data_IF_366314223142
#
_entry.id   IF_366314223142
#
_cell.length_a   1.000
_cell.length_b   1.000
_cell.length_c   1.000
_cell.angle_alpha   90.00
_cell.angle_beta   90.00
_cell.angle_gamma   90.00
#
_symmetry.space_group_name_H-M   'P 1'
#
loop_
_entity.id
_entity.type
_entity.pdbx_description
1 polymer ?
#
# COMPACT_ATOMS: atom_id res chain seq x y z
N UNK A 1 22.71 31.83 33.71
CA UNK A 1 23.04 30.98 34.46
C UNK A 1 21.52 29.83 33.48
N UNK A 2 21.60 28.89 33.58
CA UNK A 2 21.21 27.70 32.61
C UNK A 2 19.47 27.57 33.05
N UNK A 3 18.80 27.63 32.19
CA UNK A 3 17.77 26.14 31.84
C UNK A 3 17.40 26.12 30.68
N UNK A 4 17.88 25.02 30.60
CA UNK A 4 17.34 23.48 29.86
C UNK A 4 16.33 23.87 29.01
N UNK A 5 16.38 23.49 27.78
CA UNK A 5 16.66 22.24 27.62
C UNK A 5 15.25 21.14 27.32
N UNK A 6 14.11 21.56 26.63
CA UNK A 6 13.20 20.43 26.31
C UNK A 6 12.50 21.03 24.95
N UNK A 7 13.47 20.75 24.24
CA UNK A 7 13.44 20.48 22.44
C UNK A 7 14.16 19.50 21.63
N UNK A 8 13.90 18.49 22.04
CA UNK A 8 14.53 17.31 21.25
C UNK A 8 13.75 15.45 21.27
N UNK A 9 13.06 15.44 21.35
CA UNK A 9 12.72 14.02 21.32
C UNK A 9 11.28 14.07 19.83
N UNK A 10 10.36 14.43 19.85
CA UNK A 10 9.27 14.37 18.99
C UNK A 10 9.65 14.50 17.58
N UNK A 11 10.54 15.06 17.12
CA UNK A 11 10.41 15.39 15.89
C UNK A 11 11.47 14.37 15.11
N UNK A 12 12.62 13.83 15.61
CA UNK A 12 13.27 13.09 15.26
C UNK A 12 12.57 11.57 15.03
N UNK A 13 11.24 10.93 15.39
CA UNK A 13 10.32 10.20 15.48
C UNK A 13 10.12 10.41 13.82
N UNK A 14 9.01 11.35 13.99
CA UNK A 14 8.37 12.08 12.31
C UNK A 14 9.42 11.85 11.75
N UNK A 15 10.74 12.42 11.51
CA UNK A 15 11.59 12.51 10.28
C UNK A 15 12.45 11.13 9.84
N UNK A 16 12.24 10.52 10.41
CA UNK A 16 12.62 8.98 10.41
C UNK A 16 11.95 7.71 9.42
N UNK A 17 10.64 8.43 10.23
CA UNK A 17 9.59 7.77 9.01
C UNK A 17 9.25 8.45 7.71
N UNK A 18 9.62 10.03 7.44
CA UNK A 18 9.44 10.96 6.38
C UNK A 18 10.61 10.38 5.32
N UNK A 19 12.01 9.47 6.06
CA UNK A 19 12.77 9.84 4.83
C UNK A 19 12.93 8.68 3.68
N UNK A 20 11.69 7.48 3.77
CA UNK A 20 11.75 7.07 3.11
C UNK A 20 10.34 7.44 2.08
N UNK A 21 9.75 8.55 2.17
CA UNK A 21 9.12 8.92 1.13
C UNK A 21 9.80 10.08 0.28
N UNK A 22 10.92 9.42 -0.41
CA UNK A 22 11.07 10.00 -1.62
C UNK A 22 10.19 10.05 -2.68
N UNK A 23 9.47 10.80 -3.04
CA UNK A 23 8.31 10.56 -3.99
C UNK A 23 8.57 9.54 -5.22
N UNK A 24 8.20 8.33 -5.06
CA UNK A 24 8.54 7.06 -5.74
C UNK A 24 7.04 7.23 -6.29
N UNK A 25 7.41 7.38 -8.38
CA UNK A 25 6.66 7.03 -9.03
C UNK A 25 6.25 5.84 -9.16
N UNK A 26 4.77 6.03 -9.27
CA UNK A 26 4.04 4.52 -9.46
C UNK A 26 4.43 3.52 -9.83
N UNK A 27 5.01 3.88 -11.19
CA UNK A 27 6.02 2.51 -12.44
C UNK A 27 7.13 2.47 -11.02
N UNK A 28 7.63 2.79 -10.27
CA UNK A 28 8.99 2.88 -9.78
C UNK A 28 8.61 2.09 -8.26
N UNK A 29 7.40 1.77 -7.70
CA UNK A 29 6.71 1.27 -6.66
C UNK A 29 6.44 0.02 -7.11
N UNK A 30 5.58 -0.27 -8.21
CA UNK A 30 5.40 -1.29 -9.12
C UNK A 30 6.66 -2.17 -9.39
N UNK A 31 7.64 -1.70 -9.90
CA UNK A 31 9.10 -2.18 -9.37
C UNK A 31 9.31 -2.90 -8.46
N UNK A 32 9.45 -1.79 -7.32
CA UNK A 32 9.46 -2.40 -5.92
C UNK A 32 8.99 -3.59 -5.07
N UNK A 33 7.79 -3.39 -5.42
CA UNK A 33 6.51 -4.06 -4.69
C UNK A 33 6.89 -6.18 -5.24
N UNK A 34 7.38 -5.58 -6.43
CA UNK A 34 7.70 -7.30 -6.63
C UNK A 34 9.29 -7.79 -6.09
N UNK A 35 10.56 -6.96 -5.34
CA UNK A 35 10.98 -7.58 -4.85
C UNK A 35 10.94 -8.74 -3.50
N UNK A 36 12.08 -9.28 -3.63
CA UNK A 36 12.08 -10.48 -2.22
C UNK A 36 12.38 -10.10 -1.53
N UNK A 37 13.07 -8.67 -1.01
CA UNK A 37 13.53 -8.08 0.05
C UNK A 37 12.83 -7.30 0.93
N UNK A 38 12.38 -7.87 1.59
CA UNK A 38 11.21 -7.37 2.14
C UNK A 38 11.38 -5.63 3.09
N UNK A 39 12.65 -5.53 2.95
CA UNK A 39 13.01 -3.75 3.42
C UNK A 39 12.79 -2.89 2.20
N UNK A 40 12.50 -3.53 1.14
CA UNK A 40 12.09 -2.64 -0.22
C UNK A 40 10.58 -2.55 -0.24
N UNK A 41 10.46 -4.12 0.04
CA UNK A 41 8.68 -4.10 -0.34
C UNK A 41 7.88 -3.90 0.16
N UNK A 42 7.97 -3.81 1.53
CA UNK A 42 7.17 -3.24 2.40
C UNK A 42 6.42 -2.20 2.62
N UNK A 43 7.85 -0.91 2.53
CA UNK A 43 7.80 0.42 2.52
C UNK A 43 7.34 0.43 0.78
N UNK A 44 7.59 -0.01 0.01
CA UNK A 44 6.86 0.39 -1.65
C UNK A 44 5.13 0.06 -1.43
N UNK A 45 4.64 -0.94 -0.78
CA UNK A 45 3.41 -1.29 -0.30
C UNK A 45 2.63 -0.04 0.31
N UNK A 46 3.16 0.24 1.09
CA UNK A 46 2.85 1.10 2.57
C UNK A 46 3.13 3.03 1.73
N UNK A 47 3.87 2.66 0.51
CA UNK A 47 3.53 4.15 -0.11
C UNK A 47 2.19 4.11 -1.28
N UNK A 48 2.18 2.76 -1.77
CA UNK A 48 1.14 2.67 -2.80
C UNK A 48 -0.07 2.90 -1.84
N UNK A 49 -0.06 2.40 -0.92
CA UNK A 49 -1.52 2.62 -0.25
C UNK A 49 -2.03 4.16 0.35
N UNK A 50 -0.83 4.84 0.72
CA UNK A 50 -0.67 6.32 0.83
C UNK A 50 -0.89 6.83 0.09
N UNK A 51 -0.43 6.81 -1.16
CA UNK A 51 -1.29 7.37 -2.52
C UNK A 51 -2.62 6.98 -3.18
N UNK A 52 -3.09 6.17 -2.74
CA UNK A 52 -4.37 5.86 -3.09
C UNK A 52 -5.11 6.53 -1.81
N UNK A 53 -5.09 6.60 -0.99
CA UNK A 53 -5.33 7.40 0.31
C UNK A 53 -5.65 8.88 -0.09
N UNK A 54 -4.72 9.24 -0.16
CA UNK A 54 -4.33 11.06 -1.04
C UNK A 54 -4.71 11.19 -2.04
N UNK A 55 -4.50 10.03 -3.00
CA UNK A 55 -5.03 10.92 -4.74
C UNK A 55 -6.14 9.74 -5.29
N UNK A 56 -7.19 9.61 -4.83
CA UNK A 56 -8.14 8.84 -5.17
C UNK A 56 -7.77 8.29 -6.93
N UNK A 57 -7.76 9.29 -7.82
CA UNK A 57 -7.60 9.15 -9.25
C UNK A 57 -6.43 8.08 -9.57
N UNK A 58 -5.09 7.85 -8.31
CA UNK A 58 -4.24 7.35 -8.82
C UNK A 58 -4.37 5.93 -9.11
N UNK A 59 -5.58 5.46 -8.58
CA UNK A 59 -6.06 3.90 -8.69
C UNK A 59 -6.21 3.88 -10.67
N UNK A 60 -6.24 4.92 -11.40
CA UNK A 60 -6.02 4.64 -13.09
C UNK A 60 -4.69 4.21 -13.26
N UNK A 61 -3.96 4.80 -12.64
CA UNK A 61 -2.41 4.49 -12.93
C UNK A 61 -1.28 3.28 -12.67
N UNK A 62 -2.36 2.98 -10.90
CA UNK A 62 -2.39 1.88 -10.18
C UNK A 62 -2.54 0.46 -11.31
N UNK A 63 -3.47 0.53 -11.70
CA UNK A 63 -4.21 -0.37 -12.56
C UNK A 63 -3.03 -0.19 -13.96
N UNK A 64 -2.60 0.55 -14.89
CA UNK A 64 -2.09 0.78 -15.83
C UNK A 64 -0.14 -0.23 -15.66
N UNK A 65 0.17 0.10 -14.28
CA UNK A 65 0.99 -0.60 -14.08
C UNK A 65 1.16 -1.83 -13.29
N UNK A 66 -0.12 -2.70 -13.39
CA UNK A 66 -0.34 -4.45 -13.16
C UNK A 66 0.39 -4.54 -11.45
N UNK A 67 -0.08 -3.84 -10.70
CA UNK A 67 -0.09 -3.76 -9.23
C UNK A 67 -0.69 -4.67 -8.92
N UNK A 68 -2.22 -4.38 -8.86
CA UNK A 68 -3.33 -5.82 -8.34
C UNK A 68 -2.87 -6.50 -9.21
N UNK A 69 -2.26 -7.62 -9.79
CA UNK A 69 -2.22 -8.95 -10.40
C UNK A 69 -0.71 -8.83 -9.69
N UNK A 70 -0.05 -8.61 -8.83
CA UNK A 70 1.12 -8.38 -8.45
C UNK A 70 0.53 -8.59 -6.72
N UNK A 71 -0.31 -7.66 -6.48
CA UNK A 71 -1.26 -7.72 -4.90
C UNK A 71 -2.08 -8.91 -4.90
N UNK A 72 -2.93 -9.62 -6.03
CA UNK A 72 -3.59 -11.07 -5.63
C UNK A 72 -2.81 -12.27 -6.05
N UNK A 73 -1.26 -11.63 -6.32
CA UNK A 73 -0.18 -13.12 -5.97
C UNK A 73 0.23 -13.60 -4.75
N UNK A 74 0.32 -12.41 -3.78
CA UNK A 74 0.84 -12.28 -1.97
C UNK A 74 -0.69 -13.08 -1.47
N UNK A 75 -1.82 -12.74 -1.94
CA UNK A 75 -3.02 -13.17 -1.26
C UNK A 75 -3.31 -14.62 -1.84
N UNK A 76 -2.70 -15.17 -2.94
CA UNK A 76 -2.80 -16.78 -2.98
C UNK A 76 -1.99 -17.41 -2.45
N UNK A 77 -0.56 -16.28 -1.97
CA UNK A 77 0.06 -17.33 -1.21
C UNK A 77 0.10 -18.21 -0.07
N UNK A 78 0.32 -19.37 0.31
CA UNK A 78 0.67 -19.61 1.63
C UNK A 78 1.39 -19.33 3.04
N UNK A 79 1.74 -18.23 2.58
CA UNK A 79 2.72 -17.70 3.74
C UNK A 79 1.84 -16.84 4.16
N UNK A 80 1.40 -16.93 4.79
CA UNK A 80 0.62 -15.63 6.03
C UNK A 80 1.53 -14.91 6.75
N UNK A 81 1.12 -13.35 6.36
CA UNK A 81 1.74 -12.53 6.83
C UNK A 81 1.94 -11.12 6.60
N UNK A 82 2.22 -10.14 6.94
CA UNK A 82 1.86 -8.48 6.61
C UNK A 82 1.75 -8.31 5.23
N UNK A 83 2.72 -8.97 4.17
CA UNK A 83 2.35 -8.71 3.27
C UNK A 83 0.98 -8.97 2.33
N UNK A 84 0.67 -10.52 2.94
CA UNK A 84 -0.71 -10.73 2.74
C UNK A 84 -1.74 -9.39 3.12
N UNK A 85 -1.34 -9.27 4.02
CA UNK A 85 -2.54 -8.32 5.28
C UNK A 85 -2.83 -6.75 4.36
N UNK A 86 -1.50 -6.27 4.03
CA UNK A 86 -1.06 -5.59 3.45
C UNK A 86 -1.88 -5.17 1.61
N UNK A 87 -1.50 -6.31 0.77
CA UNK A 87 -2.63 -6.57 0.16
C UNK A 87 -3.88 -6.56 -0.26
N UNK A 88 -4.85 -7.41 1.01
CA UNK A 88 -5.93 -7.03 0.94
C UNK A 88 -6.17 -5.54 1.02
N UNK A 89 -5.31 -4.88 2.00
CA UNK A 89 -6.14 -3.31 2.54
C UNK A 89 -5.64 -2.42 0.99
N UNK A 90 -4.56 -2.41 0.30
CA UNK A 90 -4.44 -2.21 -0.97
C UNK A 90 -5.97 -2.43 -1.61
N UNK A 91 -5.56 -3.88 -2.48
CA UNK A 91 -7.23 -4.12 -3.18
C UNK A 91 -8.32 -3.82 -2.73
N UNK A 92 -8.54 -3.70 -1.22
CA UNK A 92 -9.83 -3.28 -0.80
C UNK A 92 -10.10 -1.74 -0.97
N UNK A 93 -8.98 -1.45 -0.54
CA UNK A 93 -9.20 0.22 -0.90
C UNK A 93 -9.35 1.20 -2.60
N UNK A 94 -8.85 -0.06 -3.27
CA UNK A 94 -8.73 0.25 -5.07
C UNK A 94 -10.24 -0.26 -5.18
N UNK A 95 -10.58 -1.43 -4.55
CA UNK A 95 -12.18 -1.75 -5.17
C UNK A 95 -13.49 -0.67 -4.71
N UNK A 96 -12.70 0.27 -2.81
CA UNK A 96 -13.60 0.98 -3.21
C UNK A 96 -14.25 2.71 -3.34
N UNK A 97 -12.38 3.00 -3.91
CA UNK A 97 -12.44 3.92 -4.98
C UNK A 97 -12.27 3.64 -6.25
N UNK A 98 -12.91 2.66 -6.83
CA UNK A 98 -13.14 2.17 -7.85
C UNK A 98 -14.71 2.47 -8.85
N UNK A 99 -15.71 3.10 -7.84
CA UNK A 99 -16.89 3.44 -8.34
C UNK A 99 -17.10 4.18 -9.05
N UNK A 100 -17.41 3.34 -10.39
CA UNK A 100 -17.07 4.10 -11.92
C UNK A 100 -16.34 3.68 -12.95
N UNK A 101 -15.68 2.51 -12.25
CA UNK A 101 -14.87 1.56 -13.38
C UNK A 101 -15.39 0.68 -13.99
N UNK A 102 -15.00 -0.27 -14.90
CA UNK A 102 -15.67 -1.39 -15.15
C UNK A 102 -16.01 -2.81 -13.98
N UNK A 103 -17.01 -3.47 -14.22
CA UNK A 103 -16.94 -4.30 -13.60
C UNK A 103 -16.09 -5.91 -13.54
N UNK A 104 -15.36 -5.56 -14.12
CA UNK A 104 -13.82 -6.86 -14.29
C UNK A 104 -12.55 -6.19 -13.51
N UNK A 105 -12.52 -4.99 -13.46
CA UNK A 105 -11.43 -4.10 -12.50
C UNK A 105 -12.18 -4.42 -10.94
N UNK A 106 -13.36 -4.16 -10.68
CA UNK A 106 -13.81 -4.34 -9.62
C UNK A 106 -13.47 -4.98 -8.91
N UNK A 107 -13.81 -6.40 -9.78
CA UNK A 107 -14.04 -7.80 -9.68
C UNK A 107 -12.64 -8.53 -9.01
N UNK A 108 -11.96 -7.84 -9.51
CA UNK A 108 -10.21 -8.02 -9.42
C UNK A 108 -9.77 -7.63 -8.82
N UNK A 109 -10.54 -6.26 -7.81
CA UNK A 109 -10.04 -5.55 -6.34
C UNK A 109 -10.44 -6.28 -5.26
N UNK A 110 -11.44 -6.92 -5.56
CA UNK A 110 -13.01 -7.35 -4.31
C UNK A 110 -12.56 -8.68 -4.13
N UNK A 111 -11.39 -9.52 -4.44
CA UNK A 111 -11.76 -10.75 -4.50
C UNK A 111 -11.56 -11.44 -2.63
N UNK A 112 -11.10 -10.59 -1.93
CA UNK A 112 -10.96 -11.14 -0.54
C UNK A 112 -11.52 -10.21 0.46
N UNK A 113 -12.05 -9.04 0.60
CA UNK A 113 -12.88 -8.42 1.50
C UNK A 113 -14.09 -8.84 2.12
N UNK A 114 -14.75 -9.73 1.37
CA UNK A 114 -16.01 -10.44 1.46
C UNK A 114 -15.75 -11.57 2.35
N UNK A 115 -14.59 -12.45 1.82
CA UNK A 115 -14.29 -13.80 2.14
C UNK A 115 -14.04 -13.76 3.96
N UNK A 116 -13.21 -12.96 4.13
CA UNK A 116 -12.72 -12.78 5.28
C UNK A 116 -14.00 -12.36 6.25
N UNK A 117 -14.66 -11.38 5.92
CA UNK A 117 -15.96 -10.86 6.79
C UNK A 117 -17.21 -11.77 7.03
N UNK A 118 -16.80 -13.09 5.89
CA UNK A 118 -18.03 -13.66 6.38
C UNK A 118 -17.39 -15.25 7.20
N UNK A 119 -16.53 -15.33 6.97
CA UNK A 119 -15.92 -16.26 8.28
C UNK A 119 -15.75 -16.14 9.41
N UNK A 120 -16.69 -15.33 10.37
CA UNK A 120 -16.63 -14.62 11.64
C UNK A 120 -17.40 -15.66 12.23
#
# INVERSE_FOLDING_TARGET
MIEESIQGSESSLHQTEQRYLGSSSIPQLAVAIRSTDKSIQFPAMKNVLNIIIEEPESVVTILENDIISVLNKFIFNEEKGEIQFLSSAILNLIGLRSEGFDASIRAGAVIESLIQMINV
#
